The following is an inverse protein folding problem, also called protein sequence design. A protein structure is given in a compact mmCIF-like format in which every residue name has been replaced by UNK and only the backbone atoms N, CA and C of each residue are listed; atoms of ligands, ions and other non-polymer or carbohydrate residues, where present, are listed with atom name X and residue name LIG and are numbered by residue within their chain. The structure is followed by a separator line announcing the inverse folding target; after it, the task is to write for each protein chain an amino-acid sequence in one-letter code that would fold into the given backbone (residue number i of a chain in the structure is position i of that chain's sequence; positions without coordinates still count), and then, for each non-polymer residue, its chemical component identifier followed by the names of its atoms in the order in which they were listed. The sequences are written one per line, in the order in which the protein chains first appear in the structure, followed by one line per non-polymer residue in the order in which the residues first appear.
data_IF_991630416550
#
_entry.id   IF_991630416550
#
_cell.length_a   1.000
_cell.length_b   1.000
_cell.length_c   1.000
_cell.angle_alpha   90.00
_cell.angle_beta   90.00
_cell.angle_gamma   90.00
#
_symmetry.space_group_name_H-M   'P 1'
#
loop_
_entity.id
_entity.type
_entity.pdbx_description
1 polymer ?
#
# COMPACT_ATOMS: atom_id res chain seq x y z
N UNK A 1 -8.56 -30.75 -30.28
CA UNK A 1 -9.03 -30.07 -30.06
C UNK A 1 -9.63 -30.61 -28.83
N UNK A 2 -8.83 -29.65 -27.54
CA UNK A 2 -9.50 -29.93 -26.09
C UNK A 2 -8.98 -30.70 -25.12
N UNK A 3 -8.74 -30.77 -23.79
CA UNK A 3 -8.51 -29.30 -23.14
C UNK A 3 -7.30 -30.24 -22.40
N UNK A 4 -6.58 -29.25 -21.89
CA UNK A 4 -5.41 -29.31 -20.76
C UNK A 4 -5.45 -27.65 -20.01
N UNK A 5 -6.34 -27.91 -19.09
CA UNK A 5 -6.15 -26.75 -18.00
C UNK A 5 -4.92 -26.95 -17.59
N UNK A 6 -4.36 -26.05 -17.59
CA UNK A 6 -3.07 -25.27 -16.54
C UNK A 6 -3.41 -24.65 -15.81
N UNK A 7 -3.64 -25.26 -14.47
CA UNK A 7 -4.42 -24.34 -13.90
C UNK A 7 -2.70 -23.93 -12.81
N UNK A 8 -2.63 -22.06 -13.32
CA UNK A 8 -2.21 -21.62 -12.59
C UNK A 8 -1.16 -21.57 -11.60
N UNK A 9 -0.10 -22.15 -12.21
CA UNK A 9 1.00 -22.19 -10.38
C UNK A 9 1.68 -20.76 -9.91
N UNK A 10 1.11 -20.69 -8.40
CA UNK A 10 2.13 -20.04 -7.57
C UNK A 10 1.76 -18.73 -6.42
N UNK A 11 0.79 -18.49 -6.12
CA UNK A 11 0.77 -17.63 -5.31
C UNK A 11 2.20 -17.69 -4.47
N UNK A 12 3.18 -16.66 -5.16
CA UNK A 12 4.55 -16.84 -4.07
C UNK A 12 4.55 -16.30 -2.73
N UNK A 13 4.00 -16.72 -2.01
CA UNK A 13 4.02 -16.54 -0.59
C UNK A 13 5.49 -16.48 -0.10
N UNK A 14 6.36 -15.26 0.00
CA UNK A 14 7.46 -14.84 0.59
C UNK A 14 6.94 -14.50 1.75
N UNK A 15 8.09 -14.98 2.69
CA UNK A 15 7.78 -15.37 4.24
C UNK A 15 7.78 -14.15 4.52
N UNK A 16 6.57 -13.91 5.40
CA UNK A 16 6.20 -13.51 6.56
C UNK A 16 6.83 -13.56 7.48
N UNK A 17 7.91 -13.34 8.39
CA UNK A 17 8.36 -14.23 9.69
C UNK A 17 6.87 -14.15 10.27
N UNK A 18 6.64 -15.18 10.67
CA UNK A 18 5.20 -15.74 11.31
C UNK A 18 6.08 -15.46 12.74
N UNK A 19 6.17 -14.04 13.58
CA UNK A 19 5.94 -13.58 14.71
C UNK A 19 5.62 -12.30 14.89
N UNK A 20 4.46 -11.66 15.81
CA UNK A 20 4.55 -10.90 16.43
C UNK A 20 2.71 -10.27 15.33
N UNK A 21 2.18 -10.85 15.11
CA UNK A 21 0.44 -10.36 15.59
C UNK A 21 0.20 -9.95 17.15
N UNK A 22 0.70 -9.32 17.60
CA UNK A 22 0.47 -8.91 18.52
C UNK A 22 -1.23 -9.23 19.18
N UNK A 23 -1.20 -10.17 20.30
CA UNK A 23 -2.38 -9.73 20.89
C UNK A 23 -2.82 -8.83 21.86
N UNK A 24 -3.59 -8.38 21.90
CA UNK A 24 -3.54 -7.33 22.94
C UNK A 24 -4.29 -7.80 24.35
N UNK A 25 -3.78 -8.27 25.09
CA UNK A 25 -3.84 -9.02 26.18
C UNK A 25 -4.11 -7.85 27.25
N UNK A 26 -5.32 -7.98 27.66
CA UNK A 26 -5.89 -6.46 28.36
C UNK A 26 -5.13 -6.75 29.97
N UNK A 27 -3.94 -5.96 30.11
CA UNK A 27 -3.63 -6.37 31.63
C UNK A 27 -4.64 -5.55 32.42
N UNK A 28 -4.44 -6.55 33.32
CA UNK A 28 -5.49 -6.04 34.84
C UNK A 28 -4.98 -4.72 35.46
N UNK A 29 -5.99 -3.47 35.76
CA UNK A 29 -4.78 -2.40 36.60
C UNK A 29 -4.32 -2.95 37.75
N UNK A 30 -2.70 -2.73 37.81
CA UNK A 30 -2.28 -3.01 39.43
C UNK A 30 -1.80 -1.15 39.20
N UNK A 31 -1.83 -0.05 40.08
CA UNK A 31 -1.26 1.05 39.83
C UNK A 31 0.32 1.27 39.90
N UNK A 32 0.78 0.22 40.25
CA UNK A 32 1.95 0.44 40.48
C UNK A 32 3.52 0.01 39.56
N UNK A 33 3.04 0.50 38.41
CA UNK A 33 4.47 0.39 37.16
C UNK A 33 4.70 1.16 36.30
N UNK A 34 4.36 2.41 36.68
CA UNK A 34 4.47 3.31 35.69
C UNK A 34 5.94 3.49 34.08
N UNK A 35 7.05 2.89 35.40
CA UNK A 35 8.26 2.67 34.20
C UNK A 35 7.94 1.23 33.29
N UNK A 36 7.09 0.04 34.22
CA UNK A 36 6.86 -0.75 32.61
C UNK A 36 5.99 0.10 31.94
N UNK A 37 4.99 0.40 32.26
CA UNK A 37 4.18 0.71 31.14
C UNK A 37 4.53 1.70 29.90
N UNK A 38 5.55 2.86 30.88
CA UNK A 38 6.36 3.69 29.91
C UNK A 38 7.23 3.12 28.81
N UNK A 39 8.15 1.71 29.47
CA UNK A 39 8.93 1.14 28.77
C UNK A 39 8.35 -0.11 27.66
N UNK A 40 7.36 -0.54 28.15
CA UNK A 40 6.01 -1.05 27.37
C UNK A 40 5.59 -0.49 25.80
N UNK A 41 5.20 0.96 26.20
CA UNK A 41 4.48 1.90 25.06
C UNK A 41 5.56 2.46 24.03
N UNK A 42 6.95 2.30 24.76
CA UNK A 42 8.16 2.82 24.18
C UNK A 42 8.18 1.37 23.03
N UNK A 43 8.36 0.22 23.15
CA UNK A 43 8.72 -1.18 22.76
C UNK A 43 7.57 -1.32 21.71
N UNK A 44 6.09 -0.72 22.15
CA UNK A 44 4.98 -0.84 20.99
C UNK A 44 5.32 -0.10 20.31
N UNK A 45 5.68 1.44 20.58
CA UNK A 45 6.36 2.64 19.46
C UNK A 45 7.15 1.43 18.46
N UNK A 46 8.09 1.36 18.97
CA UNK A 46 8.95 0.73 17.72
C UNK A 46 8.33 -0.07 17.27
N UNK A 47 7.75 -1.18 17.51
CA UNK A 47 7.26 -1.95 16.57
C UNK A 47 5.85 -1.20 15.04
N UNK A 48 5.26 -0.31 15.83
CA UNK A 48 4.68 0.76 15.02
C UNK A 48 5.23 0.92 13.92
N UNK A 49 6.49 1.60 14.15
CA UNK A 49 7.07 2.03 13.32
C UNK A 49 7.50 1.16 12.17
N UNK A 50 8.12 0.24 12.50
CA UNK A 50 8.13 -0.49 11.43
C UNK A 50 7.48 -1.51 10.97
N UNK A 51 6.02 -1.94 11.51
CA UNK A 51 4.77 -2.34 10.65
C UNK A 51 4.11 -1.39 9.81
N UNK A 52 4.36 0.52 10.16
CA UNK A 52 3.95 1.68 9.09
C UNK A 52 5.08 1.57 7.80
N UNK A 53 6.17 1.46 8.31
CA UNK A 53 7.06 0.86 7.40
C UNK A 53 7.04 -0.02 6.02
N UNK A 54 6.28 -1.35 6.58
CA UNK A 54 6.24 -2.56 5.59
C UNK A 54 4.93 -1.95 5.12
N UNK A 55 3.90 -1.37 6.11
CA UNK A 55 2.55 -1.25 5.05
C UNK A 55 2.85 -0.19 3.81
N UNK A 56 3.89 0.65 4.30
CA UNK A 56 4.04 2.16 2.89
C UNK A 56 4.79 0.96 1.65
N UNK A 57 5.52 0.25 2.24
CA UNK A 57 6.49 -0.53 1.33
C UNK A 57 5.48 -1.32 0.10
N UNK A 58 4.25 -2.19 0.97
CA UNK A 58 3.40 -2.84 0.09
C UNK A 58 2.49 -2.34 -0.40
N UNK A 59 1.60 -0.77 0.02
CA UNK A 59 1.35 -0.10 -0.92
C UNK A 59 1.85 0.62 -2.20
N UNK A 60 3.08 1.12 -2.18
CA UNK A 60 4.03 1.47 -3.06
C UNK A 60 3.97 0.03 -3.89
N UNK A 61 4.29 -1.00 -3.66
CA UNK A 61 4.58 -2.04 -4.37
C UNK A 61 3.52 -2.52 -5.31
N UNK A 62 2.30 -2.61 -4.39
CA UNK A 62 1.10 -2.99 -5.27
C UNK A 62 0.61 -1.77 -6.21
N UNK A 63 0.75 -0.09 -5.58
CA UNK A 63 0.30 0.99 -6.80
C UNK A 63 1.11 0.56 -7.87
N UNK A 64 3.07 -0.36 -7.77
CA UNK A 64 3.67 -0.04 -8.96
C UNK A 64 3.26 -1.06 -10.23
N UNK A 65 2.59 -2.19 -9.81
CA UNK A 65 2.52 -3.04 -10.57
C UNK A 65 0.98 -3.16 -11.12
N UNK A 66 0.06 -2.29 -10.12
CA UNK A 66 -1.33 -1.96 -10.91
C UNK A 66 -0.89 -0.84 -12.01
N UNK A 67 -0.37 0.16 -11.78
CA UNK A 67 -0.13 1.24 -12.59
C UNK A 67 1.52 1.59 -12.79
N UNK A 68 1.61 0.98 -13.73
CA UNK A 68 3.77 1.07 -14.25
C UNK A 68 3.60 2.65 -14.75
N UNK A 69 5.12 2.83 -14.58
CA UNK A 69 5.50 3.84 -15.04
C UNK A 69 5.17 4.08 -16.96
N UNK A 70 4.30 5.22 -17.51
CA UNK A 70 4.87 5.19 -18.56
C UNK A 70 5.89 5.78 -18.92
N UNK A 71 6.47 5.61 -20.44
CA UNK A 71 7.43 5.96 -21.13
C UNK A 71 7.47 7.55 -21.30
N UNK A 72 8.61 8.24 -21.17
CA UNK A 72 8.73 9.16 -21.91
C UNK A 72 8.30 9.58 -23.39
N UNK A 73 7.89 10.30 -24.15
CA UNK A 73 7.43 10.72 -25.07
C UNK A 73 6.33 9.81 -25.65
N UNK A 74 5.60 9.16 -24.34
CA UNK A 74 4.33 8.38 -24.19
C UNK A 74 3.04 9.20 -24.48
N UNK A 75 2.22 9.53 -25.11
CA UNK A 75 0.37 10.09 -25.32
C UNK A 75 -0.22 8.96 -24.27
N UNK A 76 -0.76 9.75 -23.03
CA UNK A 76 -1.66 9.51 -22.13
C UNK A 76 -2.80 10.22 -22.47
N UNK A 77 -3.88 9.23 -21.61
CA UNK A 77 -5.05 9.70 -21.13
C UNK A 77 -5.20 10.02 -19.91
N UNK A 78 -5.78 11.29 -19.38
CA UNK A 78 -5.74 11.72 -17.86
C UNK A 78 -7.38 12.31 -17.69
N UNK A 79 -8.06 10.86 -16.98
CA UNK A 79 -9.53 11.14 -16.84
C UNK A 79 -9.79 12.64 -15.66
N UNK A 80 -10.42 13.22 -15.84
CA UNK A 80 -10.96 14.81 -15.03
C UNK A 80 -12.00 13.76 -13.78
N UNK A 81 -11.71 14.08 -12.50
CA UNK A 81 -12.48 13.26 -11.34
C UNK A 81 -13.74 13.98 -11.60
N UNK A 82 -14.98 13.75 -11.50
CA UNK A 82 -16.71 13.97 -11.75
C UNK A 82 -16.60 15.37 -10.24
N UNK A 83 -15.71 15.46 -9.27
CA UNK A 83 -16.06 16.74 -8.62
C UNK A 83 -15.40 17.99 -9.15
N UNK A 84 -14.09 17.80 -10.02
CA UNK A 84 -13.27 18.68 -10.73
C UNK A 84 -13.98 19.12 -11.90
N UNK A 85 -14.89 19.02 -12.19
CA UNK A 85 -15.77 18.93 -13.39
C UNK A 85 -17.07 18.99 -13.96
N UNK A 86 -17.12 20.72 -14.49
CA UNK A 86 -18.10 20.88 -14.14
C UNK A 86 -19.12 20.40 -15.71
N UNK A 87 -20.25 20.09 -15.54
CA UNK A 87 -21.19 19.07 -16.26
C UNK A 87 -20.99 19.39 -17.75
N UNK A 88 -20.43 20.57 -18.33
CA UNK A 88 -20.38 20.85 -20.12
C UNK A 88 -18.22 20.65 -20.36
N UNK A 89 -17.72 20.33 -19.31
CA UNK A 89 -16.31 20.28 -19.51
C UNK A 89 -16.16 18.71 -19.96
N UNK A 90 -15.26 18.59 -20.66
CA UNK A 90 -14.38 17.44 -21.58
C UNK A 90 -13.78 16.21 -20.11
N UNK A 91 -14.15 15.01 -20.63
CA UNK A 91 -14.01 14.29 -19.45
C UNK A 91 -12.39 13.67 -19.08
N UNK A 92 -11.45 13.89 -20.11
CA UNK A 92 -10.38 13.57 -20.06
C UNK A 92 -9.52 14.87 -20.86
N UNK A 93 -8.05 14.76 -20.49
CA UNK A 93 -6.73 15.18 -21.29
C UNK A 93 -5.99 15.12 -21.51
N UNK A 94 -5.52 14.88 -22.80
CA UNK A 94 -4.66 14.58 -23.36
C UNK A 94 -3.26 14.85 -22.95
N UNK A 95 -2.22 13.79 -22.72
CA UNK A 95 -0.48 14.70 -23.28
C UNK A 95 0.49 13.57 -23.42
N UNK A 96 1.17 14.64 -23.32
CA UNK A 96 2.75 13.63 -23.67
C UNK A 96 3.80 13.42 -22.53
N UNK A 97 4.31 12.24 -22.09
CA UNK A 97 5.03 11.97 -20.91
C UNK A 97 6.41 12.69 -21.44
N UNK A 98 6.98 13.91 -20.16
CA UNK A 98 8.04 14.68 -20.62
C UNK A 98 8.62 14.00 -19.19
N UNK A 99 8.66 13.74 -17.84
CA UNK A 99 9.13 13.11 -17.37
C UNK A 99 8.59 12.23 -16.30
N UNK A 100 8.77 11.32 -15.70
CA UNK A 100 7.84 11.23 -14.74
C UNK A 100 8.32 10.55 -12.94
N UNK A 101 7.67 10.66 -12.09
CA UNK A 101 8.09 10.29 -11.19
C UNK A 101 6.73 9.19 -10.51
N UNK A 102 7.32 8.42 -9.63
CA UNK A 102 6.58 7.07 -8.80
C UNK A 102 5.09 8.01 -8.41
N UNK A 103 4.15 8.05 -8.49
CA UNK A 103 2.94 7.70 -8.38
C UNK A 103 1.75 6.74 -7.50
N UNK A 104 1.71 7.10 -6.03
CA UNK A 104 1.74 5.76 -5.01
C UNK A 104 -0.32 6.08 -4.65
N UNK A 105 -0.95 5.52 -5.35
CA UNK A 105 -2.51 5.05 -5.16
C UNK A 105 -2.33 4.51 -4.01
N UNK A 106 -3.34 5.05 -2.87
CA UNK A 106 -3.92 3.75 -1.73
C UNK A 106 -5.22 3.62 -2.97
N UNK A 107 -5.15 2.37 -2.40
CA UNK A 107 -5.98 1.48 -2.66
C UNK A 107 -6.96 1.79 -1.52
#
# INVERSE_FOLDING_TARGET
VEVKEDESQTRNKTDIPSQDVLAIEAEENTADNIPNRQHLIRDKRKIVVTNLEIQADRMKSVSLANHPIGKIGETVRIPIPDVDRARSDLRNILGVILAGKYVIKLL
#
